data_IF_061160091011
#
_entry.id   IF_061160091011
#
_cell.length_a   1.000
_cell.length_b   1.000
_cell.length_c   1.000
_cell.angle_alpha   90.00
_cell.angle_beta   90.00
_cell.angle_gamma   90.00
#
_symmetry.space_group_name_H-M   'P 1'
#
loop_
_entity.id
_entity.type
_entity.pdbx_description
1 polymer ?
#
# COMPACT_ATOMS: atom_id res chain seq x y z
N UNK A 1 -6.67 71.80 -65.21
CA UNK A 1 -7.15 70.55 -65.17
C UNK A 1 -6.51 69.70 -63.82
N UNK A 2 -7.12 69.68 -62.86
CA UNK A 2 -6.50 69.43 -61.33
C UNK A 2 -6.21 67.70 -61.21
N UNK A 3 -5.60 67.30 -60.87
CA UNK A 3 -5.00 66.17 -60.00
C UNK A 3 -5.97 65.79 -59.02
N UNK A 4 -6.65 64.47 -59.42
CA UNK A 4 -7.17 64.07 -58.13
C UNK A 4 -6.98 63.52 -57.01
N UNK A 5 -7.19 63.77 -55.63
CA UNK A 5 -6.05 63.15 -54.63
C UNK A 5 -6.92 61.95 -53.88
N UNK A 6 -6.56 60.57 -53.85
CA UNK A 6 -6.53 59.66 -53.36
C UNK A 6 -6.28 59.52 -51.69
N UNK A 7 -7.59 59.04 -51.21
CA UNK A 7 -7.51 58.93 -49.84
C UNK A 7 -6.94 58.56 -48.65
N UNK A 8 -6.73 58.76 -47.78
CA UNK A 8 -5.86 57.78 -47.11
C UNK A 8 -6.15 56.85 -46.27
N UNK A 9 -5.51 55.65 -45.79
CA UNK A 9 -6.16 54.20 -45.10
C UNK A 9 -6.16 54.32 -43.54
N UNK A 10 -6.70 53.82 -43.66
CA UNK A 10 -7.56 53.36 -42.52
C UNK A 10 -6.46 52.46 -41.38
N UNK A 11 -6.17 53.38 -39.81
CA UNK A 11 -5.48 53.04 -39.08
C UNK A 11 -5.15 51.39 -38.48
N UNK A 12 -4.27 50.41 -38.25
CA UNK A 12 -4.30 49.10 -37.67
C UNK A 12 -4.87 49.17 -36.21
N UNK A 13 -6.04 48.32 -36.02
CA UNK A 13 -6.64 47.73 -34.77
C UNK A 13 -5.65 47.54 -33.70
N UNK A 14 -6.37 46.95 -32.37
CA UNK A 14 -4.98 47.30 -31.71
C UNK A 14 -4.43 45.71 -31.55
N UNK A 15 -3.72 44.75 -31.37
CA UNK A 15 -2.97 43.52 -31.60
C UNK A 15 -4.23 42.67 -30.20
N UNK A 16 -3.86 41.25 -30.59
CA UNK A 16 -4.42 40.27 -29.83
C UNK A 16 -3.15 40.32 -28.44
N UNK A 17 -3.79 40.78 -27.15
CA UNK A 17 -2.85 40.23 -25.86
C UNK A 17 -3.00 38.48 -25.74
N UNK A 18 -0.85 38.25 -26.36
CA UNK A 18 -0.77 36.96 -26.63
C UNK A 18 -0.30 36.75 -24.70
N UNK A 19 -1.36 35.89 -24.19
CA UNK A 19 -0.99 35.36 -22.55
C UNK A 19 0.55 34.41 -22.78
N UNK A 20 1.46 34.97 -22.82
CA UNK A 20 2.48 34.15 -22.46
C UNK A 20 2.87 33.46 -20.85
N UNK A 21 2.49 31.96 -21.73
CA UNK A 21 2.78 31.40 -19.97
C UNK A 21 4.27 30.77 -19.93
N UNK A 22 5.08 31.63 -19.08
CA UNK A 22 6.55 31.37 -18.82
C UNK A 22 7.16 29.93 -19.11
N UNK A 23 8.11 30.40 -20.02
CA UNK A 23 8.62 29.02 -21.00
C UNK A 23 9.28 28.27 -19.79
N UNK A 24 9.44 28.58 -18.39
CA UNK A 24 10.36 27.70 -17.14
C UNK A 24 9.05 26.54 -16.86
N UNK A 25 7.80 27.33 -17.11
CA UNK A 25 6.77 25.89 -16.15
C UNK A 25 6.71 24.43 -16.92
N UNK A 26 6.23 24.85 -18.30
CA UNK A 26 6.14 23.67 -18.92
C UNK A 26 7.54 22.64 -19.68
N UNK A 27 9.13 23.41 -19.18
CA UNK A 27 10.44 22.66 -18.88
C UNK A 27 10.27 21.74 -17.62
N UNK A 28 9.70 22.49 -16.12
CA UNK A 28 9.93 22.09 -15.15
C UNK A 28 8.62 20.58 -15.22
N UNK A 29 8.03 20.49 -15.83
CA UNK A 29 6.53 19.58 -15.63
C UNK A 29 7.21 18.51 -16.86
N UNK A 30 7.79 18.82 -17.90
CA UNK A 30 8.13 17.70 -18.56
C UNK A 30 8.99 16.85 -17.86
N UNK A 31 10.16 17.69 -17.28
CA UNK A 31 10.76 17.19 -16.56
C UNK A 31 10.73 16.19 -14.94
N UNK A 32 9.68 16.61 -14.72
CA UNK A 32 8.68 15.94 -13.68
C UNK A 32 7.81 14.68 -14.15
N UNK A 33 7.73 14.91 -15.06
CA UNK A 33 6.76 13.52 -16.09
C UNK A 33 7.60 12.52 -16.93
N UNK A 34 9.16 12.74 -17.31
CA UNK A 34 10.35 12.23 -17.51
C UNK A 34 11.00 11.24 -16.40
N UNK A 35 11.12 12.28 -14.96
CA UNK A 35 11.74 11.94 -13.75
C UNK A 35 10.61 10.71 -13.55
N UNK A 36 9.21 11.03 -13.61
CA UNK A 36 8.34 9.64 -12.80
C UNK A 36 8.03 8.64 -13.52
N UNK A 37 8.42 8.66 -15.36
CA UNK A 37 8.43 7.49 -16.30
C UNK A 37 9.87 6.75 -15.49
N UNK A 38 10.77 7.66 -15.41
CA UNK A 38 12.18 7.05 -15.64
C UNK A 38 12.25 6.23 -13.58
N UNK A 39 11.24 6.38 -12.78
CA UNK A 39 10.70 5.61 -11.65
C UNK A 39 10.10 4.19 -11.69
N UNK A 40 9.13 5.02 -12.60
CA UNK A 40 7.88 3.92 -13.32
C UNK A 40 8.73 2.49 -14.34
N UNK A 41 9.57 3.16 -14.95
CA UNK A 41 10.48 1.83 -15.56
C UNK A 41 11.04 1.04 -14.73
N UNK A 42 11.47 1.37 -13.52
CA UNK A 42 12.27 0.91 -12.50
C UNK A 42 11.16 0.00 -11.66
N UNK A 43 11.41 -1.39 -11.14
CA UNK A 43 10.99 -2.25 -10.77
C UNK A 43 10.48 -1.97 -9.02
N UNK A 44 11.31 -1.38 -8.68
CA UNK A 44 11.75 -0.67 -6.85
C UNK A 44 10.72 0.54 -7.35
N UNK A 45 11.17 1.59 -8.36
CA UNK A 45 10.54 2.54 -8.37
C UNK A 45 8.66 2.58 -8.50
N UNK A 46 8.25 1.45 -9.20
CA UNK A 46 6.99 0.87 -9.59
C UNK A 46 6.36 0.62 -8.02
N UNK A 47 6.97 -0.40 -7.07
CA UNK A 47 6.47 -0.98 -6.10
C UNK A 47 6.50 0.54 -4.67
N UNK A 48 7.48 1.22 -5.05
CA UNK A 48 7.62 2.50 -4.28
C UNK A 48 6.16 3.20 -4.49
N UNK A 49 6.20 3.75 -5.84
CA UNK A 49 4.83 4.30 -5.99
C UNK A 49 3.16 3.55 -6.01
N UNK A 50 3.52 2.46 -6.06
CA UNK A 50 1.78 1.76 -5.22
C UNK A 50 1.74 1.29 -4.35
N UNK A 51 3.10 1.61 -3.34
CA UNK A 51 2.66 1.71 -1.88
C UNK A 51 2.46 3.20 -1.43
N UNK A 52 2.69 4.29 -1.92
CA UNK A 52 2.89 5.81 -1.99
C UNK A 52 1.13 6.13 -2.04
N UNK A 53 0.56 5.49 -3.41
CA UNK A 53 -0.65 5.57 -3.66
C UNK A 53 -1.53 4.48 -2.91
N UNK A 54 -1.39 3.88 -2.45
CA UNK A 54 -1.81 2.52 -1.39
C UNK A 54 -2.20 3.63 -0.23
N UNK A 55 -1.47 3.84 0.30
CA UNK A 55 -1.28 4.64 1.66
C UNK A 55 -1.84 6.09 1.50
N UNK A 56 -1.78 6.69 0.46
CA UNK A 56 -2.66 7.81 -0.22
C UNK A 56 -3.92 7.71 -0.05
N UNK A 57 -4.36 6.34 -1.05
CA UNK A 57 -5.68 6.57 -0.87
C UNK A 57 -6.36 5.78 0.75
N UNK A 58 -5.61 4.91 0.95
CA UNK A 58 -5.94 4.97 2.62
C UNK A 58 -5.91 5.75 3.80
N UNK A 59 -5.37 6.76 3.62
CA UNK A 59 -5.25 8.45 4.47
C UNK A 59 -6.35 9.22 3.90
N UNK A 60 -6.23 9.22 2.77
CA UNK A 60 -7.40 10.40 2.05
C UNK A 60 -8.89 9.45 2.88
N UNK A 61 -9.34 8.15 1.99
CA UNK A 61 -10.54 7.76 2.34
C UNK A 61 -10.81 7.49 3.72
N UNK A 62 -9.90 7.96 5.10
CA UNK A 62 -9.99 7.33 6.75
C UNK A 62 -9.98 8.80 6.75
N UNK A 63 -9.35 10.05 6.71
CA UNK A 63 -9.54 11.43 6.80
C UNK A 63 -11.21 11.56 6.11
N UNK A 64 -11.52 11.47 5.02
CA UNK A 64 -13.11 12.03 4.21
C UNK A 64 -13.91 11.63 4.57
N UNK A 65 -13.85 10.30 5.65
CA UNK A 65 -14.73 9.43 6.14
C UNK A 65 -15.82 9.93 7.66
N UNK A 66 -15.30 10.78 7.96
CA UNK A 66 -15.52 11.87 9.32
C UNK A 66 -15.93 13.25 8.68
N UNK A 67 -15.81 13.42 7.46
CA UNK A 67 -16.56 15.47 7.05
C UNK A 67 -17.44 15.02 6.18
N UNK A 68 -18.53 15.57 7.01
CA UNK A 68 -20.06 15.72 6.10
C UNK A 68 -20.25 16.07 5.04
N UNK A 69 -18.86 16.87 4.08
CA UNK A 69 -18.98 17.57 3.10
C UNK A 69 -18.60 16.28 2.09
N UNK A 70 -17.99 15.52 2.22
CA UNK A 70 -17.79 14.19 1.25
C UNK A 70 -18.32 13.63 0.84
N UNK A 71 -18.14 13.84 -1.63
CA UNK A 71 -19.02 13.48 -1.73
C UNK A 71 -19.26 12.17 -1.34
N UNK A 72 -20.33 11.55 -1.95
CA UNK A 72 -21.20 10.38 -1.67
C UNK A 72 -19.95 9.17 -2.40
N UNK A 73 -20.09 7.96 -1.39
CA UNK A 73 -18.88 6.84 -1.78
C UNK A 73 -17.27 7.06 -2.27
N UNK A 74 -17.04 8.10 -2.30
CA UNK A 74 -15.41 9.01 -2.23
C UNK A 74 -14.53 7.90 -1.90
N UNK A 75 -14.85 8.09 -0.35
CA UNK A 75 -13.93 7.72 1.04
C UNK A 75 -14.39 5.99 0.79
N UNK A 76 -15.07 5.49 0.44
CA UNK A 76 -15.48 4.14 0.27
C UNK A 76 -14.44 3.54 -0.82
N UNK A 77 -14.42 4.38 -1.88
CA UNK A 77 -14.02 3.90 -3.55
C UNK A 77 -12.34 4.38 -3.26
N UNK A 78 -12.01 5.43 -2.48
CA UNK A 78 -10.30 5.16 -2.31
C UNK A 78 -9.72 4.01 -1.35
N UNK A 79 -10.88 3.82 -0.51
CA UNK A 79 -10.60 2.58 0.37
C UNK A 79 -10.44 1.11 -0.52
N UNK A 80 -10.65 1.14 -1.24
CA UNK A 80 -11.09 -0.01 -2.39
C UNK A 80 -9.82 -0.38 -3.39
N UNK A 81 -9.50 1.30 -3.81
CA UNK A 81 -8.49 1.31 -3.97
C UNK A 81 -6.98 0.98 -3.98
N UNK A 82 -7.18 1.35 -2.43
CA UNK A 82 -5.96 0.69 -1.53
C UNK A 82 -5.87 -0.29 -1.11
N UNK A 83 -6.88 -1.40 -1.29
CA UNK A 83 -7.03 -2.60 -1.13
C UNK A 83 -6.92 -3.48 -2.33
N UNK A 84 -7.09 -3.09 -3.62
CA UNK A 84 -6.36 -3.63 -4.74
C UNK A 84 -4.73 -2.97 -4.95
N UNK A 85 -4.39 -1.88 -4.36
CA UNK A 85 -3.10 -2.10 -4.40
C UNK A 85 -2.24 -2.59 -3.45
N UNK A 86 -2.69 -2.98 -2.51
CA UNK A 86 -2.50 -3.90 -1.41
C UNK A 86 -1.82 -5.24 -1.99
N UNK A 87 -3.11 -5.91 -2.42
CA UNK A 87 -3.12 -6.84 -3.07
C UNK A 87 -2.32 -7.15 -4.33
N UNK A 88 -1.68 -6.07 -5.17
CA UNK A 88 -1.15 -6.32 -6.52
C UNK A 88 0.62 -6.05 -5.60
N UNK A 89 0.63 -5.23 -4.49
CA UNK A 89 1.73 -5.48 -4.16
C UNK A 89 2.26 -6.43 -3.15
N UNK A 90 1.59 -7.29 -2.62
CA UNK A 90 1.33 -8.88 -2.53
C UNK A 90 1.98 -9.84 -3.58
N UNK A 91 1.49 -9.72 -4.32
CA UNK A 91 1.39 -10.69 -5.35
C UNK A 91 2.88 -10.20 -6.38
N UNK A 92 3.19 -9.41 -6.48
CA UNK A 92 4.48 -8.78 -6.64
C UNK A 92 5.77 -9.03 -5.79
N UNK A 93 5.29 -9.20 -4.79
CA UNK A 93 6.12 -9.72 -3.55
C UNK A 93 6.94 -11.62 -3.49
N UNK A 94 5.64 -11.91 -4.35
CA UNK A 94 5.87 -13.17 -4.39
C UNK A 94 7.28 -13.60 -5.41
N UNK A 95 7.50 -12.65 -6.39
CA UNK A 95 8.60 -12.78 -7.63
C UNK A 95 9.85 -12.16 -6.58
N UNK A 96 9.88 -11.79 -5.88
CA UNK A 96 11.36 -11.14 -4.74
C UNK A 96 12.22 -12.04 -4.33
N UNK A 97 11.86 -13.45 -3.79
CA UNK A 97 12.24 -14.94 -3.61
C UNK A 97 13.47 -14.66 -4.07
N UNK A 98 13.76 -14.51 -5.46
CA UNK A 98 14.75 -15.16 -6.18
C UNK A 98 15.75 -14.02 -6.34
N UNK A 99 15.27 -13.04 -6.22
CA UNK A 99 16.03 -11.69 -5.90
C UNK A 99 16.68 -11.82 -4.63
N UNK A 100 15.94 -12.32 -3.50
CA UNK A 100 16.72 -12.16 -1.63
C UNK A 100 17.59 -13.62 -1.89
N UNK A 101 17.12 -14.72 -2.35
CA UNK A 101 17.80 -15.50 -2.31
C UNK A 101 19.59 -15.36 -3.04
N UNK A 102 19.17 -14.74 -4.25
CA UNK A 102 21.04 -14.41 -5.01
C UNK A 102 21.42 -13.15 -3.88
N UNK A 103 20.39 -12.40 -3.47
CA UNK A 103 21.28 -11.01 -1.97
C UNK A 103 21.73 -11.95 -0.72
N UNK A 104 21.03 -13.12 -0.83
CA UNK A 104 21.71 -13.86 0.99
C UNK A 104 22.46 -14.61 0.54
N UNK A 105 22.80 -15.35 -0.58
CA UNK A 105 24.01 -15.93 -1.60
C UNK A 105 25.27 -14.84 -1.76
N UNK A 106 24.89 -13.90 -2.16
CA UNK A 106 26.17 -12.84 -2.18
C UNK A 106 26.57 -12.57 -0.84
N UNK A 107 25.66 -12.15 -0.31
CA UNK A 107 26.20 -11.58 1.65
C UNK A 107 26.91 -13.25 2.23
N UNK A 108 26.09 -14.36 1.88
CA UNK A 108 26.92 -15.45 2.43
C UNK A 108 27.08 -15.32 4.03
N UNK A 109 28.01 -15.76 4.74
CA UNK A 109 28.39 -15.61 6.89
C UNK A 109 28.80 -13.74 6.62
N UNK A 110 28.78 -12.74 5.45
CA UNK A 110 28.96 -11.79 5.51
C UNK A 110 30.75 -11.26 5.19
N UNK A 111 31.14 -9.65 4.91
CA UNK A 111 32.92 -9.62 5.02
C UNK A 111 33.30 -9.96 6.21
N UNK A 112 34.60 -10.83 6.23
CA UNK A 112 35.48 -10.50 7.50
C UNK A 112 35.96 -9.21 8.22
N UNK A 113 35.99 -8.34 7.21
CA UNK A 113 35.88 -7.01 8.06
C UNK A 113 35.28 -5.97 8.33
N UNK A 114 33.73 -6.33 8.23
CA UNK A 114 33.10 -6.20 9.03
C UNK A 114 32.45 -6.09 10.61
N UNK A 115 31.79 -5.09 11.74
CA UNK A 115 31.79 -5.31 12.92
C UNK A 115 31.08 -6.66 12.84
N UNK A 116 31.91 -7.60 13.51
CA UNK A 116 31.00 -8.95 14.00
C UNK A 116 30.06 -9.20 14.73
N UNK A 117 28.95 -7.56 15.20
CA UNK A 117 27.67 -7.67 15.78
C UNK A 117 27.07 -7.52 14.54
N UNK A 118 27.31 -5.85 13.01
CA UNK A 118 26.67 -5.83 12.58
C UNK A 118 26.57 -7.28 11.36
N UNK A 119 27.73 -7.94 11.49
CA UNK A 119 27.33 -9.01 10.79
C UNK A 119 26.54 -10.15 11.29
N UNK A 120 26.25 -10.46 12.71
CA UNK A 120 25.51 -11.45 12.78
C UNK A 120 24.15 -10.96 12.66
N UNK A 121 23.93 -9.71 12.94
CA UNK A 121 22.57 -9.16 12.76
C UNK A 121 21.96 -9.12 10.96
N UNK A 122 22.72 -8.69 10.26
CA UNK A 122 22.39 -8.79 8.48
C UNK A 122 22.68 -10.52 8.26
N UNK A 123 23.09 -11.27 9.15
CA UNK A 123 22.70 -12.77 8.70
C UNK A 123 21.15 -13.49 9.50
N UNK A 124 21.28 -13.10 10.36
CA UNK A 124 19.44 -13.17 11.32
C UNK A 124 18.70 -12.60 10.46
N UNK A 125 18.76 -10.92 9.78
CA UNK A 125 17.84 -10.78 8.74
C UNK A 125 17.40 -11.25 7.80
N UNK A 126 18.60 -11.72 7.22
CA UNK A 126 18.86 -12.28 5.65
C UNK A 126 17.79 -13.93 6.31
N UNK A 127 18.23 -14.26 7.46
CA UNK A 127 17.22 -15.44 7.93
C UNK A 127 15.84 -15.22 8.02
N UNK A 128 15.69 -14.37 8.22
CA UNK A 128 13.92 -14.21 8.84
C UNK A 128 13.21 -13.88 7.40
N UNK A 129 13.86 -12.92 6.37
CA UNK A 129 13.45 -12.61 5.28
C UNK A 129 13.46 -14.17 4.52
N UNK A 130 14.69 -14.92 4.33
CA UNK A 130 14.32 -15.98 3.71
C UNK A 130 12.88 -16.91 4.39
N UNK A 131 12.51 -17.17 5.55
CA UNK A 131 11.46 -17.47 6.40
C UNK A 131 9.70 -16.59 5.89
N UNK A 132 10.03 -15.76 6.00
CA UNK A 132 9.28 -14.85 5.83
C UNK A 132 8.40 -15.00 4.07
N UNK A 133 9.13 -15.13 3.10
CA UNK A 133 8.72 -14.75 1.77
C UNK A 133 7.90 -16.33 1.61
N UNK A 134 8.55 -17.77 1.92
CA UNK A 134 7.63 -18.87 2.39
C UNK A 134 6.11 -18.81 2.77
N UNK A 135 6.39 -18.45 3.73
CA UNK A 135 5.37 -18.00 4.84
C UNK A 135 4.24 -17.22 4.23
N UNK A 136 4.53 -15.96 3.47
CA UNK A 136 3.84 -15.07 2.56
C UNK A 136 3.19 -16.23 1.09
N UNK A 137 3.48 -16.95 0.81
CA UNK A 137 3.88 -17.54 -0.63
C UNK A 137 2.04 -18.57 0.13
N UNK A 138 2.06 -19.45 1.43
CA UNK A 138 2.07 -20.11 2.27
C UNK A 138 0.23 -19.24 2.40
N UNK A 139 0.52 -18.22 2.98
CA UNK A 139 -1.26 -17.07 3.58
C UNK A 139 -1.43 -16.71 2.40
N UNK A 140 -1.09 -16.47 1.39
CA UNK A 140 -1.72 -16.05 -0.51
C UNK A 140 -2.08 -17.48 -0.53
N UNK A 141 -1.91 -18.30 -1.24
CA UNK A 141 -2.19 -19.21 -1.15
C UNK A 141 -3.38 -20.00 -0.22
N UNK A 142 -3.38 -19.58 0.24
CA UNK A 142 -4.34 -20.39 1.42
C UNK A 142 -5.34 -19.15 1.05
N UNK A 143 -5.70 -18.10 1.04
CA UNK A 143 -6.76 -17.01 0.65
C UNK A 143 -7.15 -17.24 -0.37
N UNK A 144 -6.06 -17.93 -1.72
CA UNK A 144 -6.67 -18.16 -2.75
C UNK A 144 -7.72 -19.63 -3.17
N UNK A 145 -7.34 -20.52 -1.73
CA UNK A 145 -8.20 -21.58 -2.21
C UNK A 145 -7.49 -22.72 -2.55
N UNK A 146 -6.03 -22.67 -2.71
CA UNK A 146 -5.04 -22.95 -3.34
C UNK A 146 -4.75 -24.23 -2.41
N UNK A 147 -4.56 -24.06 -1.30
CA UNK A 147 -3.97 -24.93 0.36
C UNK A 147 -4.93 -25.01 1.29
N UNK A 148 -5.53 -25.89 1.46
CA UNK A 148 -6.32 -26.00 3.24
C UNK A 148 -5.27 -25.50 4.13
N UNK A 149 -4.91 -24.73 4.01
CA UNK A 149 -4.29 -23.97 5.54
C UNK A 149 -4.85 -22.70 6.10
N UNK A 150 -4.93 -22.36 7.18
CA UNK A 150 -5.60 -21.68 8.30
C UNK A 150 -4.29 -20.37 7.39
N UNK A 151 -5.00 -19.31 6.58
CA UNK A 151 -4.52 -17.94 5.92
C UNK A 151 -4.26 -17.16 7.38
N UNK A 152 -5.26 -16.59 8.03
CA UNK A 152 -4.85 -15.66 9.02
C UNK A 152 -3.39 -16.22 10.26
N UNK A 153 -3.03 -17.30 9.90
CA UNK A 153 -2.13 -17.91 11.29
C UNK A 153 -1.06 -17.48 9.79
N UNK A 154 -0.95 -17.85 8.48
CA UNK A 154 0.27 -17.73 8.07
C UNK A 154 0.51 -16.15 7.95
N UNK A 155 -0.07 -15.36 7.51
CA UNK A 155 -0.45 -13.69 7.78
C UNK A 155 0.55 -13.45 8.84
N UNK A 156 -0.18 -14.00 9.98
CA UNK A 156 0.58 -13.33 11.26
C UNK A 156 1.97 -14.08 11.28
N UNK A 157 2.23 -14.91 10.97
CA UNK A 157 3.62 -15.55 10.81
C UNK A 157 4.65 -14.86 10.51
N UNK A 158 3.96 -14.46 8.87
CA UNK A 158 5.00 -13.53 7.56
C UNK A 158 4.85 -12.60 8.43
N UNK A 159 4.18 -12.02 9.12
CA UNK A 159 4.10 -10.37 9.53
C UNK A 159 5.38 -10.43 10.59
N UNK A 160 4.87 -11.60 11.21
CA UNK A 160 6.14 -11.49 12.63
C UNK A 160 7.19 -11.26 12.20
N UNK A 161 7.91 -12.41 11.22
CA UNK A 161 9.25 -12.18 10.25
C UNK A 161 9.60 -11.34 9.76
N UNK A 162 8.56 -10.33 9.15
CA UNK A 162 8.98 -9.29 8.34
C UNK A 162 8.92 -8.43 9.66
N UNK A 163 8.43 -8.12 10.77
CA UNK A 163 8.45 -7.74 12.28
C UNK A 163 10.05 -7.37 12.93
N UNK A 164 10.65 -8.83 12.41
CA UNK A 164 11.63 -9.66 13.15
C UNK A 164 12.82 -8.97 12.26
N UNK A 165 12.75 -8.95 10.97
CA UNK A 165 13.94 -8.47 10.07
C UNK A 165 13.90 -6.93 10.05
N UNK A 166 12.64 -6.25 10.24
CA UNK A 166 13.25 -4.54 10.32
C UNK A 166 13.45 -4.10 12.09
N UNK A 167 13.29 -5.17 13.02
CA UNK A 167 14.05 -4.82 14.09
C UNK A 167 15.64 -5.06 13.86
N UNK A 168 15.73 -6.34 13.53
CA UNK A 168 17.37 -6.42 13.37
C UNK A 168 17.94 -5.41 12.48
N UNK A 169 17.39 -4.55 11.35
CA UNK A 169 17.68 -3.78 10.62
C UNK A 169 18.14 -2.42 10.98
N UNK A 170 16.94 -2.21 12.09
CA UNK A 170 17.01 -1.10 13.11
C UNK A 170 18.53 -1.48 13.99
N UNK A 171 18.50 -2.10 14.83
CA UNK A 171 19.61 -2.12 15.66
C UNK A 171 21.23 -2.02 15.07
N UNK A 172 21.08 -2.78 13.94
CA UNK A 172 22.00 -3.06 12.67
C UNK A 172 22.38 -1.24 12.74
N UNK A 173 21.59 -0.58 11.59
CA UNK A 173 21.29 0.83 11.29
C UNK A 173 22.03 1.72 12.53
N UNK A 174 21.30 1.27 13.78
CA UNK A 174 21.78 1.86 14.80
C UNK A 174 23.27 1.98 15.16
N UNK A 175 23.43 0.85 15.22
CA UNK A 175 25.19 0.50 15.43
C UNK A 175 26.37 0.88 14.49
N UNK A 176 25.62 0.76 13.26
CA UNK A 176 26.36 1.58 12.28
C UNK A 176 26.65 2.97 12.55
N UNK A 177 25.64 3.39 12.75
CA UNK A 177 25.53 4.69 12.95
C UNK A 177 26.37 5.53 14.15
N UNK A 178 26.46 4.75 15.60
CA UNK A 178 27.16 5.10 16.37
C UNK A 178 28.28 4.91 15.92
N UNK A 179 28.72 3.73 15.71
CA UNK A 179 30.16 3.97 14.76
C UNK A 179 30.63 5.27 14.22
N UNK A 180 30.14 5.54 13.47
CA UNK A 180 30.40 6.50 12.19
C UNK A 180 30.44 7.61 13.23
N UNK A 181 29.45 8.18 13.92
CA UNK A 181 29.88 9.15 14.84
C UNK A 181 30.54 8.94 15.81
N UNK A 182 31.10 8.10 16.14
CA UNK A 182 32.63 7.71 17.03
C UNK A 182 34.06 8.16 16.28
N UNK A 183 34.13 7.52 14.62
CA UNK A 183 34.73 8.09 13.50
C UNK A 183 34.85 9.90 13.67
N UNK A 184 33.61 10.34 13.32
CA UNK A 184 33.64 11.20 13.13
C UNK A 184 34.16 12.37 14.01
N UNK A 185 33.92 12.09 15.36
CA UNK A 185 34.30 13.18 16.63
C UNK A 185 36.25 13.09 16.71
N UNK A 186 36.49 11.29 16.32
CA UNK A 186 38.03 11.34 16.20
C UNK A 186 38.54 12.23 15.75
N UNK A 187 38.16 12.09 14.38
CA UNK A 187 38.67 12.92 12.79
C UNK A 187 38.45 14.14 12.71
N UNK A 188 38.05 14.67 13.85
CA UNK A 188 37.27 16.35 13.40
C UNK A 188 38.33 17.31 13.08
N UNK A 189 39.37 17.29 13.06
CA UNK A 189 40.96 17.87 12.91
C UNK A 189 41.74 17.38 11.52
N UNK A 190 41.39 16.15 11.12
CA UNK A 190 42.48 15.68 10.52
C UNK A 190 41.92 14.72 9.22
N UNK A 191 40.98 14.59 9.21
CA UNK A 191 40.60 13.73 7.85
C UNK A 191 40.29 14.77 6.25
N UNK A 192 40.07 14.37 5.09
CA UNK A 192 40.15 14.66 3.52
C UNK A 192 39.03 15.80 3.79
N UNK A 193 38.77 16.66 3.13
CA UNK A 193 37.24 16.86 3.03
C UNK A 193 36.16 16.14 2.05
N UNK A 194 36.52 15.64 0.83
CA UNK A 194 35.84 14.10 0.73
C UNK A 194 35.20 13.06 1.19
N UNK A 195 36.59 12.90 2.68
CA UNK A 195 36.01 11.65 3.58
C UNK A 195 35.21 12.14 4.15
N UNK A 196 35.13 13.37 4.83
CA UNK A 196 34.40 13.92 5.83
C UNK A 196 32.41 13.84 5.01
N UNK A 197 33.02 14.72 3.73
CA UNK A 197 31.65 14.31 2.91
C UNK A 197 30.49 13.12 2.52
N UNK A 198 31.64 11.72 2.40
CA UNK A 198 30.99 10.42 2.42
C UNK A 198 30.47 10.27 3.76
N UNK A 199 31.12 10.17 4.65
CA UNK A 199 31.01 9.79 6.15
C UNK A 199 29.25 10.77 6.82
N UNK A 200 29.48 11.82 6.36
CA UNK A 200 28.15 12.34 6.91
C UNK A 200 27.33 12.20 5.64
N UNK A 201 27.35 11.69 4.58
CA UNK A 201 26.25 11.41 3.93
C UNK A 201 25.72 10.00 4.21
N UNK A 202 27.19 8.67 4.44
CA UNK A 202 26.40 7.69 5.43
C UNK A 202 25.46 7.96 6.56
N UNK A 203 25.69 8.68 7.33
CA UNK A 203 25.57 9.00 8.60
C UNK A 203 23.22 9.62 8.02
N UNK A 204 23.38 9.95 7.29
CA UNK A 204 22.23 10.20 6.60
C UNK A 204 21.37 9.25 6.15
N UNK A 205 22.16 8.45 5.16
CA UNK A 205 21.51 7.27 5.10
C UNK A 205 20.88 6.54 6.11
N UNK A 206 21.70 5.95 7.38
CA UNK A 206 21.46 5.21 8.55
C UNK A 206 20.24 6.15 8.83
N UNK A 207 20.11 7.18 9.23
CA UNK A 207 19.25 7.93 9.39
C UNK A 207 17.83 7.91 9.06
N UNK A 208 18.08 7.98 8.13
CA UNK A 208 16.64 7.37 7.00
C UNK A 208 16.31 6.15 7.02
N UNK A 209 17.71 4.91 7.30
CA UNK A 209 17.22 3.72 7.12
C UNK A 209 16.44 3.64 8.26
N UNK A 210 16.96 3.84 9.23
CA UNK A 210 16.19 4.01 10.71
C UNK A 210 14.73 4.23 10.80
N UNK A 211 14.49 5.45 10.31
CA UNK A 211 13.03 6.29 10.49
C UNK A 211 12.40 5.45 9.55
N UNK A 212 12.27 5.11 8.38
CA UNK A 212 11.89 3.85 7.45
C UNK A 212 11.28 2.61 7.99
N UNK A 213 12.69 2.19 8.69
CA UNK A 213 12.38 0.69 9.08
C UNK A 213 11.39 0.90 10.48
N UNK A 214 11.34 1.68 11.06
CA UNK A 214 10.62 2.07 12.24
C UNK A 214 9.41 2.57 12.24
N UNK A 215 9.03 3.06 10.90
CA UNK A 215 7.51 3.40 9.90
C UNK A 215 6.83 2.04 9.68
N UNK A 216 7.71 1.38 9.18
CA UNK A 216 7.60 0.06 8.87
C UNK A 216 6.89 -0.70 10.05
N UNK A 217 7.97 -0.82 11.21
CA UNK A 217 7.43 -1.64 12.13
C UNK A 217 6.53 -1.51 12.61
N UNK A 218 6.15 0.10 12.85
CA UNK A 218 5.04 0.75 13.43
C UNK A 218 3.75 0.25 12.41
N UNK A 219 3.47 0.34 11.36
CA UNK A 219 2.86 -0.14 10.53
C UNK A 219 2.59 -2.05 10.48
N UNK A 220 3.95 -2.62 10.36
CA UNK A 220 3.65 -4.39 10.74
C UNK A 220 2.81 -4.84 12.23
N UNK A 221 3.39 -3.73 13.27
CA UNK A 221 3.32 -4.09 14.31
C UNK A 221 1.26 -3.87 14.45
N UNK A 222 0.89 -2.99 13.85
CA UNK A 222 -1.00 -2.80 13.53
C UNK A 222 -1.23 -3.85 12.83
N UNK A 223 -0.84 -4.97 11.91
CA UNK A 223 -1.30 -6.09 11.56
C UNK A 223 -1.06 -7.35 11.96
N UNK A 224 -0.72 -7.71 13.32
CA UNK A 224 -0.46 -8.65 14.35
C UNK A 224 -1.66 -8.66 14.98
N UNK A 225 -1.66 -9.93 15.57
CA UNK A 225 -3.13 -9.88 16.17
C UNK A 225 -3.05 -9.36 17.51
N UNK A 226 -4.18 -9.30 17.79
CA UNK A 226 -4.88 -8.55 19.33
C UNK A 226 -4.12 -8.98 20.11
N UNK A 227 -3.72 -7.92 21.17
CA UNK A 227 -2.46 -8.50 22.46
C UNK A 227 -1.67 -8.03 21.97
N UNK A 228 -0.56 -8.11 20.91
CA UNK A 228 0.27 -7.67 20.80
C UNK A 228 0.62 -5.96 20.81
N UNK A 229 0.99 -4.98 21.55
CA UNK A 229 1.07 -3.97 21.49
C UNK A 229 -0.26 -2.80 21.78
N UNK A 230 -0.31 -2.24 19.92
CA UNK A 230 -1.26 -1.60 20.00
C UNK A 230 -2.66 -2.14 18.84
N UNK A 231 -2.03 -3.71 18.32
CA UNK A 231 -2.29 -4.34 17.47
C UNK A 231 -3.94 -4.63 17.47
N UNK A 232 -4.53 -3.81 16.49
CA UNK A 232 -5.72 -4.12 16.49
C UNK A 232 -7.18 -3.00 17.52
N UNK A 233 -6.36 -2.39 17.71
CA UNK A 233 -6.76 -0.97 18.43
C UNK A 233 -7.55 0.13 17.98
N UNK A 234 -7.23 0.03 16.51
CA UNK A 234 -8.16 0.51 15.52
C UNK A 234 -9.07 -0.06 14.90
N UNK A 235 -10.35 0.50 14.46
CA UNK A 235 -11.69 0.12 14.25
C UNK A 235 -10.87 -0.39 12.97
N UNK A 236 -12.21 -1.75 12.31
CA UNK A 236 -11.70 -2.18 11.20
C UNK A 236 -11.72 -1.95 9.89
N UNK A 237 -12.07 -0.49 10.18
CA UNK A 237 -12.51 0.47 8.37
C UNK A 237 -10.98 0.49 8.07
N UNK A 238 -10.06 0.34 8.53
CA UNK A 238 -8.62 0.36 7.87
C UNK A 238 -8.17 -0.98 7.76
N UNK A 239 -8.54 -2.25 7.74
CA UNK A 239 -8.00 -3.32 7.35
C UNK A 239 -8.49 -3.49 5.96
N UNK A 240 -7.93 -3.66 4.87
CA UNK A 240 -8.53 -4.12 3.75
C UNK A 240 -8.70 -5.66 3.82
N UNK A 241 -8.39 -6.53 4.22
CA UNK A 241 -8.50 -8.11 5.14
C UNK A 241 -10.11 -8.11 4.87
N UNK A 242 -11.14 -7.43 5.73
CA UNK A 242 -11.99 -7.42 6.14
C UNK A 242 -12.70 -6.98 4.14
N UNK A 243 -12.76 -6.58 4.06
CA UNK A 243 -13.25 -6.27 2.30
C UNK A 243 -13.52 -7.74 1.73
N UNK A 244 -13.39 -8.27 1.72
CA UNK A 244 -13.39 -10.09 1.56
C UNK A 244 -14.50 -10.72 1.96
N UNK A 245 -15.16 -9.85 2.60
CA UNK A 245 -16.73 -10.32 3.41
C UNK A 245 -17.64 -9.40 2.53
N UNK A 246 -17.45 -8.28 2.36
CA UNK A 246 -18.28 -7.48 1.44
C UNK A 246 -17.61 -8.42 -0.63
N UNK A 247 -17.87 -9.56 -0.74
CA UNK A 247 -18.32 -10.05 -1.83
C UNK A 247 -19.68 -9.46 -2.30
N UNK A 248 -19.93 -8.60 -3.29
CA UNK A 248 -21.67 -8.40 -3.84
C UNK A 248 -22.21 -9.89 -3.51
N UNK A 249 -23.58 -9.59 -2.70
CA UNK A 249 -24.16 -10.73 -3.07
C UNK A 249 -24.08 -11.55 -4.02
N UNK A 250 -24.08 -12.85 -4.34
CA UNK A 250 -23.89 -13.54 -5.78
C UNK A 250 -25.16 -13.19 -6.51
N UNK A 251 -25.08 -12.20 -7.36
CA UNK A 251 -26.64 -12.19 -8.34
C UNK A 251 -26.86 -13.80 -8.50
N UNK A 252 -28.11 -13.92 -8.05
CA UNK A 252 -28.38 -15.56 -8.16
C UNK A 252 -28.79 -15.18 -9.40
N UNK A 253 -28.24 -15.28 -10.96
CA UNK A 253 -28.92 -15.46 -12.25
C UNK A 253 -28.77 -17.02 -12.05
N UNK A 254 -29.78 -17.86 -12.18
CA UNK A 254 -29.68 -19.03 -12.60
C UNK A 254 -29.79 -19.54 -13.39
N UNK A 255 -28.41 -19.68 -14.47
CA UNK A 255 -28.03 -19.86 -15.71
C UNK A 255 -29.06 -21.45 -15.95
N UNK A 256 -29.89 -21.11 -16.94
CA UNK A 256 -29.82 -22.46 -17.87
C UNK A 256 -31.33 -21.88 -19.04
N UNK A 257 -31.13 -21.20 -20.23
CA UNK A 257 -31.72 -21.60 -21.33
C UNK A 257 -30.95 -21.69 -22.38
N UNK A 258 -30.85 -21.73 -23.71
CA UNK A 258 -31.46 -23.45 -24.23
C UNK A 258 -30.56 -23.26 -25.09
N UNK A 259 -30.12 -24.43 -26.14
CA UNK A 259 -30.70 -25.69 -26.10
C UNK A 259 -30.29 -26.78 -26.73
N UNK A 260 -30.35 -28.17 -26.36
CA UNK A 260 -29.98 -29.37 -27.48
C UNK A 260 -30.77 -29.57 -28.91
N UNK A 261 -30.20 -29.97 -29.91
CA UNK A 261 -31.03 -30.24 -31.02
C UNK A 261 -32.64 -31.19 -30.37
N UNK A 262 -33.53 -30.61 -30.75
CA UNK A 262 -34.68 -30.96 -30.27
C UNK A 262 -35.15 -32.26 -30.03
N UNK A 263 -35.83 -32.65 -28.80
CA UNK A 263 -36.86 -33.56 -28.69
C UNK A 263 -37.57 -33.31 -27.72
N UNK A 264 -38.81 -32.97 -27.97
CA UNK A 264 -39.66 -32.51 -26.80
C UNK A 264 -40.41 -33.84 -26.12
N UNK A 265 -40.57 -34.00 -24.98
CA UNK A 265 -41.19 -34.65 -24.31
C UNK A 265 -41.77 -34.07 -22.79
N UNK A 266 -43.32 -34.14 -23.11
CA UNK A 266 -44.17 -33.09 -22.16
C UNK A 266 -44.34 -33.87 -21.24
N UNK A 267 -45.05 -33.32 -19.84
CA UNK A 267 -46.24 -34.19 -19.38
C UNK A 267 -45.71 -32.56 -17.48
N UNK A 268 -47.27 -31.61 -18.18
CA UNK A 268 -48.41 -31.64 -17.70
C UNK A 268 -48.40 -32.05 -15.72
N UNK A 269 -48.48 -31.14 -15.08
CA UNK A 269 -49.21 -30.96 -13.68
C UNK A 269 -49.62 -30.12 -13.19
N UNK A 270 -51.23 -29.89 -12.63
CA UNK A 270 -51.35 -28.53 -12.79
C UNK A 270 -51.86 -29.05 -10.77
N UNK A 271 -51.86 -27.94 -9.81
CA UNK A 271 -53.28 -27.47 -9.10
C UNK A 271 -52.66 -26.20 -8.30
N UNK A 272 -53.55 -25.35 -8.43
CA UNK A 272 -54.31 -24.50 -7.15
C UNK A 272 -53.45 -24.56 -5.67
N UNK A 273 -53.39 -23.18 -5.53
CA UNK A 273 -53.82 -22.99 -4.05
C UNK A 273 -53.20 -21.26 -2.95
N UNK A 274 -53.98 -20.81 -3.49
CA UNK A 274 -54.05 -19.53 -2.31
C UNK A 274 -53.15 -18.90 -1.44
N UNK A 275 -52.50 -17.81 -1.36
CA UNK A 275 -52.15 -16.80 -0.05
C UNK A 275 -53.06 -15.16 -0.83
N UNK A 276 -53.70 -15.36 0.66
CA UNK A 276 -54.60 -13.58 0.49
C UNK A 276 -53.68 -12.38 1.27
N UNK A 277 -53.87 -11.15 0.71
CA UNK A 277 -53.71 -10.02 1.47
C UNK A 277 -53.08 -9.78 2.78
N UNK A 278 -52.39 -8.99 2.73
CA UNK A 278 -52.09 -7.80 3.79
C UNK A 278 -51.09 -7.39 4.28
N UNK A 279 -50.17 -6.19 3.80
CA UNK A 279 -51.14 -4.82 4.28
C UNK A 279 -50.11 -4.21 5.81
N UNK A 280 -48.89 -3.42 4.51
CA UNK A 280 -47.97 -2.81 5.81
C UNK A 280 -47.35 -3.18 6.93
N UNK A 281 -46.39 -1.59 7.16
CA UNK A 281 -45.46 -2.03 8.73
C UNK A 281 -44.67 -2.43 8.91
N UNK A 282 -43.50 -2.74 8.25
CA UNK A 282 -42.21 -3.09 9.07
C UNK A 282 -41.22 -1.86 8.91
N UNK A 283 -41.47 -0.63 9.42
CA UNK A 283 -40.37 0.33 9.83
C UNK A 283 -39.86 0.11 11.25
N UNK A 284 -39.08 -0.71 11.94
CA UNK A 284 -38.56 -0.81 12.75
C UNK A 284 -37.66 -2.11 13.32
N UNK A 285 -36.62 -2.06 13.30
CA UNK A 285 -35.29 -2.73 13.91
C UNK A 285 -33.82 -2.54 13.39
N UNK A 286 -33.89 -0.90 13.22
CA UNK A 286 -32.48 -0.63 13.33
C UNK A 286 -31.68 -0.04 14.39
N UNK A 287 -31.58 -0.42 15.23
CA UNK A 287 -31.09 -0.48 16.60
C UNK A 287 -30.46 -1.72 17.82
N UNK A 288 -29.56 -1.63 17.74
CA UNK A 288 -28.32 -2.04 18.89
C UNK A 288 -27.36 -2.76 18.37
N UNK A 289 -26.29 -1.55 18.33
CA UNK A 289 -24.94 -2.41 18.45
C UNK A 289 -24.78 -0.95 19.62
N UNK A 290 -24.90 -0.91 20.83
CA UNK A 290 -24.26 -0.52 21.71
C UNK A 290 -24.21 -1.34 23.01
N UNK A 291 -22.88 -1.70 23.66
CA UNK A 291 -22.95 -2.28 24.75
C UNK A 291 -22.48 -3.70 24.83
N UNK A 292 -21.32 -3.88 25.26
CA UNK A 292 -20.85 -5.54 26.39
C UNK A 292 -19.79 -5.27 26.89
N UNK A 293 -19.50 -5.70 27.99
CA UNK A 293 -19.79 -5.86 29.29
C UNK A 293 -19.26 -5.07 30.53
N UNK A 294 -19.77 -4.61 31.43
CA UNK A 294 -18.86 -4.13 32.76
C UNK A 294 -18.13 -5.62 33.45
N UNK A 295 -17.02 -5.94 33.78
CA UNK A 295 -16.74 -6.63 34.97
C UNK A 295 -17.64 -6.63 35.92
N UNK A 296 -18.08 -7.91 37.01
CA UNK A 296 -17.99 -7.19 38.65
C UNK A 296 -16.84 -7.39 39.55
N UNK A 297 -17.09 -5.94 39.95
CA UNK A 297 -16.07 -5.29 41.02
C UNK A 297 -16.65 -5.74 42.92
N UNK A 298 -16.19 -7.16 43.37
CA UNK A 298 -16.84 -6.78 44.56
C UNK A 298 -16.72 -6.23 45.43
N UNK A 299 -17.24 -5.83 46.48
CA UNK A 299 -17.91 -5.18 47.90
C UNK A 299 -18.27 -3.85 47.65
#
# INVERSE_FOLDING_TARGET
MPTPRLPAAPAPGPAPVRVTTPPGSVAMAADALGGLVAVLESYRGRDRVVRALGYGCQLAGGALAGVRAAPAGLPGSLLAVSAQLSHCRTVLRLFDDFAMLNYSRGYGLGPKDEDAVVRWLSVLANAADQLYYPCEHVAWAADAGVVGASSPKWWALSTGLWALSLLLGVVRSLRILFQLRRKLRQHKGNSSPPSQKKMRAQVKTEVLSIISSLADLSNAIHWLPPGFLWAGWFPPCHQPLCLHSCRPAPRRKPFAEQGPFGVAVTSVYQHTGLCTAAGATLAQNCGSCLYGPLWPVTQ
#
